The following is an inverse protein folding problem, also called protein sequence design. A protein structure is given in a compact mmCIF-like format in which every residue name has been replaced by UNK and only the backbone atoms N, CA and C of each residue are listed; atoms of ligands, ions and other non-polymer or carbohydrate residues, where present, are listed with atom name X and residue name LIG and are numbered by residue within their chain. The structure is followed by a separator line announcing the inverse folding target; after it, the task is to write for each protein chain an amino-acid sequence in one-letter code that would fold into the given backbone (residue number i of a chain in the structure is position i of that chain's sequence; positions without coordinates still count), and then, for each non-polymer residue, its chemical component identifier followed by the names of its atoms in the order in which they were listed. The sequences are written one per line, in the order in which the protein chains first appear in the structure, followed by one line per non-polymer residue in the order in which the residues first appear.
data_IF_855234531310
#
_entry.id   IF_855234531310
#
_cell.length_a   1.000
_cell.length_b   1.000
_cell.length_c   1.000
_cell.angle_alpha   90.00
_cell.angle_beta   90.00
_cell.angle_gamma   90.00
#
_symmetry.space_group_name_H-M   'P 1'
#
loop_
_entity.id
_entity.type
_entity.pdbx_description
1 polymer ?
#
# COMPACT_ATOMS: atom_id res chain seq x y z
N UNK A 1 77.54 62.13 78.67
CA UNK A 1 78.43 61.64 77.58
C UNK A 1 77.21 61.18 76.41
N UNK A 2 78.26 60.40 75.75
CA UNK A 2 77.89 60.67 74.04
C UNK A 2 77.43 59.82 73.16
N UNK A 3 76.40 59.62 72.34
CA UNK A 3 76.66 58.55 71.26
C UNK A 3 75.87 57.12 71.84
N UNK A 4 75.30 56.12 70.60
CA UNK A 4 74.47 57.07 69.41
C UNK A 4 73.09 55.95 69.05
N UNK A 5 72.79 56.05 68.24
CA UNK A 5 71.56 55.85 66.59
C UNK A 5 71.35 54.21 66.85
N UNK A 6 70.03 53.91 66.33
CA UNK A 6 69.44 53.30 65.10
C UNK A 6 68.16 53.79 65.03
N UNK A 7 67.95 54.24 63.74
CA UNK A 7 67.00 53.94 62.65
C UNK A 7 66.34 53.09 62.44
N UNK A 8 65.15 53.05 62.10
CA UNK A 8 64.24 51.86 61.51
C UNK A 8 64.39 50.77 60.31
N UNK A 9 63.67 49.96 60.34
CA UNK A 9 62.77 50.20 59.03
C UNK A 9 61.34 49.28 59.58
N UNK A 10 59.99 49.98 58.85
CA UNK A 10 59.09 49.14 58.85
C UNK A 10 57.88 48.10 58.95
N UNK A 11 57.49 48.25 59.73
CA UNK A 11 56.44 48.00 60.26
C UNK A 11 55.16 47.55 59.18
N UNK A 12 55.39 46.46 58.93
CA UNK A 12 53.95 45.80 57.85
C UNK A 12 53.45 45.80 58.05
N UNK A 13 52.79 46.62 57.01
CA UNK A 13 50.79 46.68 57.20
C UNK A 13 49.94 44.82 57.33
N UNK A 14 49.50 45.08 58.64
CA UNK A 14 49.01 44.41 58.69
C UNK A 14 47.61 43.57 57.92
N UNK A 15 47.69 42.29 57.38
CA UNK A 15 46.51 42.55 56.16
C UNK A 15 45.12 42.11 57.35
N UNK A 16 43.79 42.83 57.47
CA UNK A 16 43.25 42.18 57.78
C UNK A 16 41.86 41.56 57.18
N UNK A 17 41.91 40.33 56.92
CA UNK A 17 41.46 39.24 56.47
C UNK A 17 39.84 39.51 56.47
N UNK A 18 39.25 40.30 55.60
CA UNK A 18 37.47 41.14 55.58
C UNK A 18 36.94 39.85 55.28
N UNK A 19 36.10 38.70 55.76
CA UNK A 19 35.83 37.79 55.42
C UNK A 19 34.29 38.54 55.13
N UNK A 20 34.31 38.74 53.85
CA UNK A 20 33.06 39.87 53.46
C UNK A 20 32.29 38.20 52.57
N UNK A 21 31.43 37.52 53.31
CA UNK A 21 30.68 37.13 53.02
C UNK A 21 29.22 37.62 51.65
N UNK A 22 30.15 37.82 50.74
CA UNK A 22 29.07 37.77 49.69
C UNK A 22 27.76 36.95 49.03
N UNK A 23 26.57 37.44 49.52
CA UNK A 23 25.44 36.80 48.86
C UNK A 23 25.57 36.52 47.64
N UNK A 24 25.27 35.00 47.18
CA UNK A 24 25.36 34.57 45.84
C UNK A 24 24.57 35.54 45.05
N UNK A 25 25.52 36.45 44.68
CA UNK A 25 24.84 37.37 43.37
C UNK A 25 23.95 36.85 42.52
N UNK A 26 22.89 37.56 42.19
CA UNK A 26 21.84 37.71 41.08
C UNK A 26 22.56 37.20 39.86
N UNK A 27 23.78 37.87 39.67
CA UNK A 27 24.37 37.76 37.85
C UNK A 27 24.87 36.15 38.11
N UNK A 28 25.03 34.91 38.44
CA UNK A 28 24.96 33.57 38.86
C UNK A 28 23.52 33.08 37.88
N UNK A 29 21.97 33.77 37.87
CA UNK A 29 21.62 34.00 37.34
C UNK A 29 21.09 32.93 35.65
N UNK A 30 21.75 34.55 35.14
CA UNK A 30 21.83 34.72 33.61
C UNK A 30 22.91 33.10 33.15
N UNK A 31 23.85 32.83 33.65
CA UNK A 31 23.94 31.60 32.76
C UNK A 31 23.68 30.27 33.30
N UNK A 32 22.68 30.19 34.61
CA UNK A 32 21.91 28.93 35.20
C UNK A 32 21.04 29.00 34.31
N UNK A 33 20.03 29.89 33.53
CA UNK A 33 19.17 30.14 32.74
C UNK A 33 19.29 29.69 31.31
N UNK A 34 20.76 30.27 31.12
CA UNK A 34 21.11 30.31 29.67
C UNK A 34 21.59 28.77 29.68
N UNK A 35 21.70 28.55 30.75
CA UNK A 35 22.14 26.04 30.57
C UNK A 35 21.13 25.90 30.72
N UNK A 36 19.78 26.08 30.85
CA UNK A 36 18.63 25.74 31.12
C UNK A 36 17.91 25.85 29.52
N UNK A 37 18.21 26.46 28.99
CA UNK A 37 17.47 26.42 27.52
C UNK A 37 18.54 26.32 26.72
N UNK A 38 19.55 25.88 26.97
CA UNK A 38 20.18 24.83 25.98
C UNK A 38 19.79 23.11 26.45
N UNK A 39 19.28 23.13 27.47
CA UNK A 39 19.51 22.02 27.91
C UNK A 39 17.83 21.26 27.64
N UNK A 40 16.68 22.28 27.66
CA UNK A 40 15.42 22.83 26.93
C UNK A 40 15.63 22.34 25.61
N UNK A 41 16.48 23.29 24.80
CA UNK A 41 16.40 22.76 23.13
C UNK A 41 17.22 21.46 22.76
N UNK A 42 17.72 21.27 23.70
CA UNK A 42 18.11 19.65 23.85
C UNK A 42 17.38 18.67 23.69
N UNK A 43 16.68 18.87 25.05
CA UNK A 43 15.69 17.98 25.50
C UNK A 43 14.45 17.80 24.10
N UNK A 44 14.33 19.31 23.60
CA UNK A 44 12.82 18.87 22.52
C UNK A 44 13.60 18.99 21.65
N UNK A 45 14.66 18.91 21.42
CA UNK A 45 15.36 18.60 19.61
C UNK A 45 14.84 16.76 19.85
N UNK A 46 15.78 16.10 21.03
CA UNK A 46 15.98 14.92 20.32
C UNK A 46 14.33 14.15 21.13
N UNK A 47 13.23 14.81 22.14
CA UNK A 47 12.06 14.22 22.14
C UNK A 47 11.61 14.72 20.11
N UNK A 48 12.00 15.04 19.27
CA UNK A 48 11.37 15.80 18.66
C UNK A 48 11.53 15.06 17.09
N UNK A 49 12.61 13.90 17.04
CA UNK A 49 13.01 13.12 16.41
C UNK A 49 11.82 12.29 16.00
N UNK A 50 11.50 11.68 14.38
CA UNK A 50 10.81 10.72 14.10
C UNK A 50 11.28 9.18 14.63
N UNK A 51 10.37 8.62 14.38
CA UNK A 51 10.50 6.93 15.26
C UNK A 51 11.30 6.17 13.96
N UNK A 52 12.51 6.34 14.01
CA UNK A 52 13.54 5.21 12.62
C UNK A 52 12.91 3.69 12.94
N UNK A 53 12.83 3.31 11.69
CA UNK A 53 12.61 1.66 11.47
C UNK A 53 13.18 1.48 10.18
N UNK A 54 14.20 -0.23 10.09
CA UNK A 54 15.14 -0.62 9.55
C UNK A 54 14.25 -1.33 8.69
N UNK A 55 14.05 -1.62 6.98
CA UNK A 55 12.96 -2.86 6.00
C UNK A 55 14.52 -3.17 5.69
N UNK A 56 14.80 -4.61 5.14
CA UNK A 56 15.63 -5.07 4.57
C UNK A 56 14.41 -6.09 3.10
N UNK A 57 15.31 -5.29 2.02
CA UNK A 57 14.69 -5.90 1.19
C UNK A 57 15.69 -7.09 0.43
N UNK A 58 15.27 -7.60 -0.83
CA UNK A 58 16.33 -8.22 -1.56
C UNK A 58 16.47 -7.45 -2.53
N UNK A 59 15.81 -6.29 -2.83
CA UNK A 59 16.28 -5.75 -3.99
C UNK A 59 15.57 -4.34 -4.26
N UNK A 60 16.07 -2.96 -4.39
CA UNK A 60 15.61 -1.95 -4.02
C UNK A 60 14.70 -1.42 -4.81
N UNK A 61 14.53 -2.09 -5.97
CA UNK A 61 13.97 -1.88 -7.38
C UNK A 61 14.05 -0.10 -7.62
N UNK A 62 14.65 0.62 -7.01
CA UNK A 62 15.18 2.22 -7.83
C UNK A 62 14.33 3.17 -6.51
N UNK A 63 13.95 2.48 -5.25
CA UNK A 63 13.87 3.42 -4.21
C UNK A 63 15.33 4.40 -3.88
N UNK A 64 14.88 5.89 -4.04
CA UNK A 64 15.65 6.85 -3.28
C UNK A 64 15.24 7.41 -1.83
N UNK A 65 15.95 8.28 -1.15
CA UNK A 65 16.00 8.73 -0.56
C UNK A 65 14.93 10.32 -0.92
N UNK A 66 13.68 10.21 0.43
CA UNK A 66 12.78 10.92 0.52
C UNK A 66 11.81 10.28 -0.42
N UNK A 67 11.56 9.16 -0.68
CA UNK A 67 10.48 8.30 -1.41
C UNK A 67 9.48 7.96 -0.36
N UNK A 68 8.00 8.30 -0.19
CA UNK A 68 7.19 8.69 0.71
C UNK A 68 6.87 6.77 1.33
N UNK A 69 6.58 6.62 2.50
CA UNK A 69 5.85 5.71 3.19
C UNK A 69 4.38 5.92 3.25
N UNK A 70 3.60 4.78 2.42
CA UNK A 70 2.14 4.91 2.64
C UNK A 70 1.14 4.31 2.85
N UNK A 71 0.43 4.57 3.91
CA UNK A 71 -0.71 3.61 4.46
C UNK A 71 -1.97 4.30 3.94
N UNK A 72 -2.60 3.28 2.97
CA UNK A 72 -4.44 3.71 2.86
C UNK A 72 -4.79 4.87 1.90
N UNK A 73 -3.10 5.10 0.99
CA UNK A 73 -3.05 6.43 0.34
C UNK A 73 -2.65 7.37 1.57
N UNK A 74 -2.52 7.45 2.66
CA UNK A 74 -2.32 8.52 3.56
C UNK A 74 -0.15 8.77 3.66
N UNK A 75 0.79 9.74 3.69
CA UNK A 75 1.95 9.44 3.88
C UNK A 75 2.06 9.41 5.73
N UNK A 76 2.83 8.27 6.01
CA UNK A 76 3.18 7.97 6.68
C UNK A 76 4.46 7.83 7.73
N UNK A 77 5.24 8.01 6.50
CA UNK A 77 6.94 8.42 6.42
C UNK A 77 7.66 8.55 5.47
N UNK A 78 8.82 8.54 5.78
CA UNK A 78 9.73 8.86 4.48
C UNK A 78 10.72 8.22 4.49
N UNK A 79 11.79 7.55 3.56
CA UNK A 79 12.61 6.69 3.28
C UNK A 79 13.76 7.76 3.49
N UNK A 80 15.00 7.74 4.33
CA UNK A 80 15.98 8.67 4.68
C UNK A 80 17.64 7.93 4.14
N UNK A 81 17.34 6.61 4.06
CA UNK A 81 18.64 6.18 3.68
C UNK A 81 18.70 5.04 3.14
N UNK A 82 19.06 4.37 1.84
CA UNK A 82 19.56 3.23 1.39
C UNK A 82 20.77 2.79 1.17
N UNK A 83 20.71 1.52 1.91
CA UNK A 83 22.74 0.74 2.00
C UNK A 83 22.25 -0.84 1.31
N UNK A 84 23.63 -0.95 0.94
CA UNK A 84 23.46 -2.36 0.90
C UNK A 84 23.48 -3.25 2.23
N UNK A 85 22.58 -4.33 2.60
CA UNK A 85 23.10 -5.10 3.47
C UNK A 85 24.47 -5.73 3.60
N UNK A 86 25.25 -6.04 5.09
CA UNK A 86 26.85 -6.64 4.54
C UNK A 86 26.62 -7.79 4.30
N UNK A 87 27.68 -8.41 3.48
CA UNK A 87 27.83 -9.95 2.80
C UNK A 87 26.53 -9.98 1.23
N UNK A 88 26.06 -8.72 0.66
CA UNK A 88 25.88 -8.21 -0.35
C UNK A 88 23.87 -9.49 -0.32
N UNK A 89 23.89 -9.48 0.96
CA UNK A 89 22.50 -10.27 1.43
C UNK A 89 21.16 -9.77 0.96
N UNK A 90 21.22 -8.49 0.78
CA UNK A 90 20.15 -7.53 0.66
C UNK A 90 20.16 -6.15 0.67
N UNK A 91 19.25 -4.97 0.51
CA UNK A 91 19.40 -3.47 0.93
C UNK A 91 18.59 -3.41 2.29
N UNK A 92 19.39 -2.37 2.61
CA UNK A 92 18.46 -2.20 3.99
C UNK A 92 17.77 -0.50 4.07
N UNK A 93 16.73 -0.32 3.89
CA UNK A 93 16.39 0.88 3.64
C UNK A 93 15.70 1.53 5.31
N UNK A 94 16.45 2.73 5.18
CA UNK A 94 15.90 3.55 6.48
C UNK A 94 14.69 4.11 6.50
N UNK A 95 13.46 4.08 7.31
CA UNK A 95 12.23 4.92 6.91
C UNK A 95 12.45 5.39 8.36
N UNK A 96 11.85 7.12 8.40
CA UNK A 96 11.86 8.08 9.30
C UNK A 96 10.00 7.96 9.66
N UNK A 97 9.65 7.25 10.16
CA UNK A 97 7.83 7.62 10.93
C UNK A 97 7.62 8.72 11.22
N UNK A 98 6.28 8.99 11.21
CA UNK A 98 5.51 10.13 11.60
C UNK A 98 5.46 9.53 12.79
N UNK A 99 5.79 10.38 13.74
CA UNK A 99 4.98 10.79 15.86
C UNK A 99 3.63 9.89 15.32
N UNK A 100 2.72 10.16 14.72
CA UNK A 100 1.46 10.69 15.42
C UNK A 100 1.15 8.74 14.42
N UNK A 101 2.00 7.96 13.41
CA UNK A 101 1.63 6.93 12.74
C UNK A 101 3.04 5.58 12.97
N UNK A 102 2.96 5.70 15.08
CA UNK A 102 4.14 5.20 15.38
C UNK A 102 3.63 3.69 15.62
N UNK A 103 2.24 3.67 15.54
CA UNK A 103 1.32 2.61 15.78
C UNK A 103 1.32 1.24 14.26
N UNK A 104 1.28 2.12 13.45
CA UNK A 104 1.83 1.25 12.05
C UNK A 104 2.86 0.23 11.88
N UNK A 105 3.62 0.95 12.62
CA UNK A 105 4.89 -0.12 12.76
C UNK A 105 4.72 -1.37 14.01
N UNK A 106 3.84 -2.00 13.90
CA UNK A 106 3.31 -3.23 14.34
C UNK A 106 4.38 -4.41 14.42
N UNK A 107 5.31 -5.65 14.84
CA UNK A 107 5.63 -6.77 15.14
C UNK A 107 5.50 -7.27 13.37
N UNK A 108 4.03 -7.24 13.46
CA UNK A 108 3.85 -8.20 12.01
C UNK A 108 3.11 -7.07 11.04
N UNK A 109 3.85 -6.13 11.20
CA UNK A 109 3.99 -5.23 9.92
C UNK A 109 4.31 -5.20 8.78
N UNK A 110 3.75 -5.70 7.28
CA UNK A 110 3.93 -5.72 5.98
C UNK A 110 4.15 -4.53 5.51
N UNK A 111 5.43 -4.68 5.17
CA UNK A 111 6.26 -3.74 4.34
C UNK A 111 6.36 -4.14 2.36
N UNK A 112 6.00 -3.21 1.61
CA UNK A 112 6.38 -3.82 0.33
C UNK A 112 6.67 -2.17 -0.74
N UNK A 113 7.75 -2.62 -2.07
CA UNK A 113 7.69 -1.80 -2.72
C UNK A 113 6.64 -1.42 -3.69
N UNK A 114 6.41 -0.74 -3.89
CA UNK A 114 4.91 -1.00 -4.61
C UNK A 114 5.85 -0.70 -6.42
N UNK A 115 5.92 -1.08 -7.32
CA UNK A 115 6.29 -0.80 -8.67
C UNK A 115 4.94 -0.81 -9.56
N UNK A 116 5.41 0.31 -10.20
CA UNK A 116 4.27 1.17 -11.66
C UNK A 116 4.26 -0.13 -12.25
N UNK A 117 2.90 -0.31 -12.64
CA UNK A 117 2.68 -1.17 -13.79
C UNK A 117 2.57 -0.77 -15.09
N UNK A 118 3.47 -0.76 -15.88
CA UNK A 118 3.57 -0.16 -17.15
C UNK A 118 2.43 -0.62 -17.81
N UNK A 119 1.22 -0.44 -18.21
CA UNK A 119 -0.31 -0.82 -18.70
C UNK A 119 0.37 0.15 -19.97
N UNK A 120 0.39 -1.16 -21.38
CA UNK A 120 0.62 -0.10 -22.40
C UNK A 120 -0.72 0.32 -23.05
N UNK A 121 -2.02 0.93 -22.24
CA UNK A 121 -3.49 1.98 -22.01
C UNK A 121 -2.63 3.15 -22.26
N UNK A 122 -3.33 3.64 -23.36
CA UNK A 122 -3.79 5.30 -23.37
C UNK A 122 -2.28 6.05 -22.83
N UNK A 123 -1.58 6.49 -23.49
CA UNK A 123 -0.85 8.07 -23.22
C UNK A 123 -2.09 9.06 -23.42
N UNK A 124 -2.23 9.67 -21.75
CA UNK A 124 -2.85 10.76 -21.90
C UNK A 124 -2.27 11.34 -20.75
N UNK A 125 -1.12 12.48 -20.51
CA UNK A 125 -0.42 12.93 -19.46
C UNK A 125 0.93 12.38 -19.91
N UNK A 126 1.45 12.81 -20.57
CA UNK A 126 3.21 12.51 -20.48
C UNK A 126 3.86 13.41 -19.95
N UNK A 127 3.40 13.55 -18.80
CA UNK A 127 4.17 14.12 -17.26
C UNK A 127 4.15 13.20 -15.99
N UNK A 128 3.83 11.99 -16.16
CA UNK A 128 3.87 10.53 -15.11
C UNK A 128 4.24 9.23 -15.54
N UNK A 129 5.11 9.17 -16.93
CA UNK A 129 5.30 7.85 -16.84
C UNK A 129 6.48 7.47 -16.14
N UNK A 130 6.45 8.19 -14.77
CA UNK A 130 7.19 6.89 -13.43
C UNK A 130 5.48 7.51 -12.22
N UNK A 131 4.83 6.37 -12.47
CA UNK A 131 4.19 6.22 -10.94
C UNK A 131 5.55 6.22 -9.89
N UNK A 132 4.95 7.25 -8.78
CA UNK A 132 5.67 7.48 -7.91
C UNK A 132 5.90 6.15 -6.99
N UNK A 133 7.73 6.25 -6.91
CA UNK A 133 8.28 5.11 -6.14
C UNK A 133 8.06 4.70 -4.73
N UNK A 134 7.08 4.24 -3.78
CA UNK A 134 6.93 4.08 -2.65
C UNK A 134 6.93 3.39 -1.92
N UNK A 135 6.55 2.84 -1.05
CA UNK A 135 6.97 1.95 -0.35
C UNK A 135 5.42 1.64 0.92
N UNK A 136 4.55 1.03 0.59
CA UNK A 136 3.53 0.76 0.80
C UNK A 136 3.39 -0.09 2.38
N UNK A 137 2.31 0.35 3.62
CA UNK A 137 2.62 -0.68 4.94
C UNK A 137 1.55 -1.04 4.82
N UNK A 138 1.34 -2.49 5.74
CA UNK A 138 -0.32 -2.62 6.18
C UNK A 138 0.24 -3.06 7.97
N UNK A 139 -0.58 -2.57 8.76
CA UNK A 139 -0.16 -2.73 10.16
C UNK A 139 -0.58 -4.15 10.50
N UNK A 140 -0.18 -4.95 11.03
CA UNK A 140 -0.67 -6.15 11.85
C UNK A 140 -1.63 -5.80 13.03
N UNK A 141 -1.73 -7.14 13.71
CA UNK A 141 -2.53 -7.01 14.62
C UNK A 141 -2.24 -7.26 15.90
N UNK A 142 -0.84 -7.17 16.18
CA UNK A 142 -0.06 -7.41 17.30
C UNK A 142 0.46 -5.78 17.65
N UNK A 143 -0.02 -5.42 18.83
CA UNK A 143 -0.07 -3.58 19.22
C UNK A 143 1.32 -3.41 19.71
N UNK A 144 2.59 -4.21 19.48
CA UNK A 144 3.78 -4.41 19.53
C UNK A 144 4.72 -3.49 18.80
N UNK A 145 5.46 -2.26 19.16
CA UNK A 145 5.87 -1.63 18.33
C UNK A 145 7.37 -2.63 17.73
N UNK A 146 7.51 -2.56 16.67
CA UNK A 146 8.63 -3.37 15.93
C UNK A 146 9.96 -2.53 15.14
N UNK A 147 10.99 -2.47 15.61
CA UNK A 147 12.17 -1.50 14.41
C UNK A 147 12.49 -2.08 13.14
N UNK A 148 12.52 -3.68 13.24
CA UNK A 148 13.30 -4.23 12.09
C UNK A 148 11.85 -4.67 11.39
N UNK A 149 12.13 -5.01 10.25
CA UNK A 149 11.23 -5.27 9.62
C UNK A 149 12.15 -6.52 8.54
N UNK A 150 11.37 -7.48 7.43
CA UNK A 150 11.61 -7.99 6.36
C UNK A 150 10.38 -7.41 5.32
N UNK A 151 10.91 -6.81 4.24
CA UNK A 151 9.95 -6.10 2.73
C UNK A 151 9.73 -7.42 2.53
N UNK A 152 8.26 -7.34 1.91
CA UNK A 152 8.11 -8.63 0.94
C UNK A 152 8.19 -7.81 -0.66
N UNK A 153 8.58 -8.80 -1.42
CA UNK A 153 9.04 -8.72 -2.84
C UNK A 153 7.72 -8.19 -3.42
N UNK A 154 6.21 -8.32 -3.37
CA UNK A 154 5.46 -7.77 -3.87
C UNK A 154 4.22 -7.62 -2.66
N UNK A 155 3.31 -7.12 -3.09
CA UNK A 155 2.26 -6.84 -2.65
C UNK A 155 1.41 -8.27 -1.81
N UNK A 156 1.24 -8.06 -0.15
CA UNK A 156 0.59 -9.15 0.06
C UNK A 156 -1.10 -8.93 -0.93
N UNK A 157 -1.08 -10.33 -1.65
CA UNK A 157 -2.43 -10.70 -2.01
C UNK A 157 -3.12 -10.02 -1.87
N UNK A 158 -3.94 -8.71 -1.95
CA UNK A 158 -5.22 -8.07 -1.85
C UNK A 158 -6.08 -8.98 -1.18
N UNK A 159 -6.18 -8.80 0.30
CA UNK A 159 -7.29 -9.08 1.20
C UNK A 159 -8.37 -9.61 -0.35
N UNK A 160 -8.86 -11.17 -0.69
CA UNK A 160 -9.68 -11.56 -1.77
C UNK A 160 -10.54 -11.16 -0.64
N UNK A 161 -11.61 -10.45 -1.12
CA UNK A 161 -12.87 -9.57 -0.20
C UNK A 161 -13.21 -11.02 0.08
N UNK A 162 -13.51 -11.43 1.90
CA UNK A 162 -13.47 -12.33 2.33
C UNK A 162 -14.99 -12.92 2.42
N UNK A 163 -16.08 -11.78 1.53
CA UNK A 163 -17.07 -12.32 1.88
C UNK A 163 -17.63 -12.56 -0.30
N UNK A 164 -16.62 -12.15 -1.26
CA UNK A 164 -16.53 -12.25 -2.29
C UNK A 164 -16.64 -13.79 -2.52
N UNK A 165 -17.23 -14.77 -3.58
CA UNK A 165 -17.27 -15.77 -4.48
C UNK A 165 -16.12 -15.88 -5.01
N UNK A 166 -15.05 -16.97 -4.69
CA UNK A 166 -13.76 -16.66 -5.69
C UNK A 166 -14.37 -18.61 -6.11
N UNK A 167 -13.99 -18.16 -7.54
CA UNK A 167 -14.16 -19.78 -8.56
C UNK A 167 -12.75 -19.65 -9.43
N UNK A 168 -12.76 -20.90 -10.18
CA UNK A 168 -12.10 -20.80 -11.55
C UNK A 168 -12.48 -21.14 -12.55
N UNK A 169 -11.95 -20.54 -13.67
CA UNK A 169 -12.47 -20.92 -15.20
C UNK A 169 -11.19 -21.39 -15.92
N UNK A 170 -11.36 -23.02 -16.03
CA UNK A 170 -10.44 -22.85 -16.43
C UNK A 170 -10.40 -22.71 -18.62
N UNK A 171 -9.50 -22.48 -19.10
CA UNK A 171 -9.87 -22.46 -20.57
C UNK A 171 -8.35 -23.02 -21.50
N UNK A 172 -8.63 -23.12 -22.74
CA UNK A 172 -7.21 -23.78 -23.51
C UNK A 172 -6.61 -22.87 -23.97
N UNK A 173 -6.79 -21.81 -23.78
CA UNK A 173 -5.46 -20.52 -23.97
C UNK A 173 -6.32 -19.45 -23.40
N UNK A 174 -5.52 -18.41 -22.52
CA UNK A 174 -5.94 -17.18 -22.11
C UNK A 174 -6.51 -15.72 -23.21
N UNK A 175 -6.58 -15.67 -23.95
CA UNK A 175 -6.79 -15.23 -25.28
C UNK A 175 -6.66 -13.78 -25.14
N UNK A 176 -8.03 -12.75 -25.19
CA UNK A 176 -8.05 -11.65 -24.62
C UNK A 176 -8.25 -11.12 -23.01
N UNK A 177 -8.13 -12.23 -22.45
CA UNK A 177 -8.94 -11.93 -21.03
C UNK A 177 -7.30 -11.64 -20.03
N UNK A 178 -7.70 -10.35 -19.74
CA UNK A 178 -6.72 -9.85 -18.24
C UNK A 178 -7.15 -9.82 -17.27
N UNK A 179 -6.09 -9.78 -15.89
CA UNK A 179 -6.37 -8.91 -14.94
C UNK A 179 -7.55 -7.93 -14.90
N UNK A 180 -8.26 -7.30 -13.79
CA UNK A 180 -9.22 -6.47 -13.94
C UNK A 180 -10.22 -6.39 -15.33
N UNK A 181 -10.43 -7.81 -15.96
CA UNK A 181 -11.15 -7.72 -16.78
C UNK A 181 -12.36 -8.25 -16.43
N UNK A 182 -14.01 -7.55 -16.70
CA UNK A 182 -15.22 -7.55 -16.04
C UNK A 182 -16.04 -9.42 -16.47
N UNK A 183 -16.44 -9.32 -15.17
CA UNK A 183 -17.15 -10.89 -15.30
C UNK A 183 -18.73 -9.79 -15.23
N UNK A 184 -19.16 -10.54 -16.37
CA UNK A 184 -20.83 -9.83 -16.76
C UNK A 184 -21.57 -10.87 -16.54
N UNK A 185 -22.95 -10.74 -16.08
CA UNK A 185 -23.83 -11.27 -15.97
C UNK A 185 -25.27 -10.30 -16.35
N UNK A 186 -25.43 -10.88 -18.07
CA UNK A 186 -26.87 -9.88 -19.09
C UNK A 186 -26.32 -8.83 -18.61
N UNK A 187 -24.97 -8.78 -19.53
CA UNK A 187 -24.00 -7.09 -19.75
C UNK A 187 -23.71 -6.18 -18.51
N UNK A 188 -24.23 -6.77 -17.04
CA UNK A 188 -24.17 -5.80 -15.90
C UNK A 188 -22.80 -7.08 -15.20
N UNK A 189 -21.64 -5.87 -15.44
CA UNK A 189 -20.76 -6.35 -14.19
C UNK A 189 -20.82 -7.02 -13.02
N UNK A 190 -20.68 -8.22 -12.73
CA UNK A 190 -20.66 -8.71 -11.14
C UNK A 190 -19.72 -8.83 -10.23
N UNK A 191 -18.31 -8.88 -11.21
CA UNK A 191 -17.64 -9.14 -10.53
C UNK A 191 -16.07 -9.05 -11.59
N UNK A 192 -14.70 -9.38 -11.42
CA UNK A 192 -14.15 -9.30 -12.05
C UNK A 192 -12.91 -10.82 -12.11
N UNK A 193 -12.41 -10.47 -13.17
CA UNK A 193 -10.79 -11.32 -13.05
C UNK A 193 -9.51 -11.38 -12.26
N UNK A 194 -9.17 -12.13 -11.47
CA UNK A 194 -8.14 -11.52 -10.57
C UNK A 194 -6.85 -11.57 -10.89
N UNK A 195 -6.79 -13.06 -11.03
CA UNK A 195 -5.06 -13.31 -11.85
C UNK A 195 -4.94 -14.55 -12.77
N UNK A 196 -4.16 -15.28 -13.14
CA UNK A 196 -3.84 -16.18 -14.33
C UNK A 196 -2.83 -17.18 -14.08
N UNK A 197 -3.16 -18.29 -14.30
CA UNK A 197 -2.01 -18.85 -13.90
C UNK A 197 -2.04 -20.44 -14.84
N UNK A 198 -0.82 -20.93 -15.45
CA UNK A 198 -0.71 -22.07 -16.32
C UNK A 198 -0.68 -23.50 -15.25
N UNK A 199 -2.26 -24.34 -15.34
CA UNK A 199 -2.29 -25.54 -14.44
C UNK A 199 -0.62 -26.40 -14.24
N UNK A 200 -0.66 -27.18 -13.53
CA UNK A 200 1.18 -27.93 -13.73
C UNK A 200 0.72 -28.68 -14.81
N UNK A 201 0.13 -29.36 -15.39
CA UNK A 201 0.20 -30.29 -16.56
C UNK A 201 -0.05 -29.70 -17.64
N UNK A 202 0.41 -28.24 -17.54
CA UNK A 202 0.32 -27.19 -19.02
C UNK A 202 -0.92 -27.63 -19.96
N UNK A 203 -2.05 -28.35 -19.76
CA UNK A 203 -3.14 -28.27 -20.60
C UNK A 203 -4.08 -27.17 -20.80
N UNK A 204 -4.31 -26.58 -19.57
CA UNK A 204 -5.15 -25.19 -19.62
C UNK A 204 -4.34 -24.41 -18.74
N UNK A 205 -5.07 -22.83 -18.99
CA UNK A 205 -5.15 -21.45 -18.64
C UNK A 205 -5.82 -22.10 -17.49
N UNK A 206 -5.72 -21.20 -15.70
CA UNK A 206 -6.97 -21.49 -14.80
C UNK A 206 -6.88 -20.05 -14.48
N UNK A 207 -7.78 -19.47 -14.46
CA UNK A 207 -8.36 -18.00 -14.19
C UNK A 207 -9.30 -17.86 -13.38
N UNK A 208 -8.96 -17.20 -12.41
CA UNK A 208 -9.01 -16.81 -10.69
C UNK A 208 -9.87 -15.96 -11.04
N UNK A 209 -11.29 -15.80 -10.96
CA UNK A 209 -12.38 -14.88 -11.11
C UNK A 209 -13.25 -14.71 -9.41
N UNK A 210 -12.81 -13.36 -9.31
CA UNK A 210 -13.83 -13.06 -7.90
C UNK A 210 -15.42 -12.58 -8.29
N UNK A 211 -16.39 -12.67 -7.83
CA UNK A 211 -17.95 -12.16 -7.77
C UNK A 211 -18.23 -11.81 -6.61
N UNK A 212 -18.80 -10.71 -7.03
CA UNK A 212 -19.28 -9.94 -5.24
C UNK A 212 -19.81 -10.86 -4.89
N UNK A 213 -20.07 -10.92 -3.53
CA UNK A 213 -20.78 -11.75 -2.12
C UNK A 213 -22.28 -11.76 -3.11
N UNK A 214 -23.12 -10.68 -3.24
CA UNK A 214 -24.43 -10.16 -3.22
C UNK A 214 -25.06 -11.07 -4.53
N UNK A 215 -23.88 -11.19 -5.66
CA UNK A 215 -24.30 -12.19 -6.89
C UNK A 215 -23.68 -13.84 -6.83
N UNK A 216 -23.72 -14.15 -5.48
CA UNK A 216 -22.39 -15.15 -5.42
C UNK A 216 -24.18 -16.39 -5.80
N UNK A 217 -25.39 -15.70 -5.35
CA UNK A 217 -25.97 -16.93 -5.47
C UNK A 217 -26.51 -16.96 -7.20
N UNK A 218 -26.20 -16.15 -8.20
CA UNK A 218 -26.31 -16.44 -9.25
C UNK A 218 -25.26 -17.56 -9.91
N UNK A 219 -24.32 -17.77 -9.63
CA UNK A 219 -23.68 -19.18 -10.05
C UNK A 219 -23.56 -20.36 -9.09
N UNK A 220 -24.15 -20.98 -9.93
CA UNK A 220 -24.96 -22.80 -9.76
C UNK A 220 -23.89 -23.54 -10.54
N UNK A 221 -23.44 -24.97 -10.13
CA UNK A 221 -23.06 -25.77 -10.77
C UNK A 221 -23.18 -26.13 -11.95
N UNK A 222 -24.58 -25.73 -12.43
CA UNK A 222 -24.68 -25.84 -14.20
C UNK A 222 -24.82 -24.40 -14.60
N UNK A 223 -23.98 -23.52 -14.16
CA UNK A 223 -23.70 -22.28 -14.83
C UNK A 223 -22.79 -22.29 -16.32
N UNK A 224 -22.76 -21.67 -16.71
CA UNK A 224 -21.97 -21.48 -18.31
C UNK A 224 -21.18 -20.24 -18.35
N UNK A 225 -19.97 -20.29 -18.68
CA UNK A 225 -18.90 -19.08 -18.72
C UNK A 225 -18.78 -19.15 -20.37
N UNK A 226 -18.55 -17.93 -20.58
CA UNK A 226 -17.89 -17.47 -22.39
C UNK A 226 -17.19 -16.83 -22.32
N UNK A 227 -15.31 -16.55 -23.43
CA UNK A 227 -15.42 -15.26 -23.43
C UNK A 227 -16.37 -14.13 -24.15
N UNK A 228 -16.71 -12.67 -23.78
CA UNK A 228 -17.31 -12.03 -24.03
C UNK A 228 -16.20 -10.67 -25.11
N UNK A 229 -15.21 -11.49 -25.20
CA UNK A 229 -14.57 -10.54 -26.25
C UNK A 229 -14.72 -11.15 -27.90
N UNK A 230 -15.28 -10.10 -28.75
CA UNK A 230 -15.22 -10.51 -30.05
C UNK A 230 -16.78 -10.96 -30.10
N UNK A 231 -18.11 -10.75 -29.54
CA UNK A 231 -19.13 -10.08 -30.06
C UNK A 231 -19.13 -9.21 -30.80
N UNK A 232 -19.32 -8.82 -32.02
CA UNK A 232 -19.63 -8.19 -32.83
C UNK A 232 -21.25 -7.67 -32.30
N UNK A 233 -20.68 -6.58 -31.58
CA UNK A 233 -22.06 -5.26 -31.47
C UNK A 233 -22.59 -5.04 -32.99
N UNK A 234 -23.51 -5.58 -33.62
CA UNK A 234 -23.71 -5.01 -35.02
C UNK A 234 -24.95 -3.73 -34.69
N UNK A 235 -23.84 -2.73 -34.14
CA UNK A 235 -24.29 -1.48 -33.68
C UNK A 235 -24.52 -0.40 -35.07
N UNK A 236 -25.60 -1.40 -35.87
CA UNK A 236 -26.37 -0.42 -36.69
C UNK A 236 -25.62 0.84 -37.37
N UNK A 237 -25.18 0.46 -38.59
CA UNK A 237 -24.90 0.74 -40.08
C UNK A 237 -26.25 1.48 -39.81
N UNK A 238 -25.86 3.38 -40.24
CA UNK A 238 -27.36 4.35 -40.00
C UNK A 238 -28.01 4.65 -38.65
N UNK A 239 -27.10 5.07 -37.94
CA UNK A 239 -27.71 6.69 -37.30
C UNK A 239 -26.90 7.36 -36.49
N UNK A 240 -26.50 8.34 -36.68
CA UNK A 240 -25.54 9.26 -36.27
C UNK A 240 -25.89 9.79 -34.52
N UNK A 241 -25.15 9.80 -34.02
CA UNK A 241 -25.05 10.05 -32.54
C UNK A 241 -23.71 9.96 -31.87
N UNK A 242 -23.72 11.38 -30.97
CA UNK A 242 -22.25 12.43 -30.32
C UNK A 242 -21.34 10.77 -29.88
N UNK A 243 -20.04 10.67 -30.46
CA UNK A 243 -19.29 9.76 -29.60
C UNK A 243 -18.78 10.39 -28.18
N UNK A 244 -19.25 10.33 -27.01
CA UNK A 244 -18.43 10.15 -26.11
C UNK A 244 -17.34 9.22 -25.57
N UNK A 245 -15.61 9.77 -26.03
CA UNK A 245 -14.89 8.83 -26.05
C UNK A 245 -14.27 7.91 -25.40
N UNK A 246 -15.70 8.02 -23.96
CA UNK A 246 -15.14 7.25 -22.98
C UNK A 246 -16.05 5.67 -22.63
N UNK A 247 -16.75 5.71 -23.54
CA UNK A 247 -17.54 4.11 -24.07
C UNK A 247 -16.57 3.60 -24.58
N UNK A 248 -15.65 3.64 -25.42
CA UNK A 248 -14.80 2.61 -26.35
C UNK A 248 -13.90 1.82 -25.68
N UNK A 249 -13.51 2.57 -24.43
CA UNK A 249 -12.26 2.24 -23.78
C UNK A 249 -12.24 0.77 -22.82
N UNK A 250 -13.83 0.31 -22.19
CA UNK A 250 -14.61 -0.76 -22.00
C UNK A 250 -14.69 -1.73 -22.52
N UNK A 251 -14.56 -1.13 -24.26
CA UNK A 251 -15.00 -2.71 -25.57
C UNK A 251 -13.70 -3.29 -25.64
N UNK A 252 -12.69 -2.59 -25.26
CA UNK A 252 -11.39 -3.01 -25.91
C UNK A 252 -10.73 -4.20 -24.89
N UNK A 253 -11.38 -4.53 -23.61
CA UNK A 253 -10.83 -5.41 -22.38
C UNK A 253 -11.26 -6.65 -22.67
N UNK A 254 -10.61 -7.98 -23.06
CA UNK A 254 -11.88 -9.37 -22.84
C UNK A 254 -12.06 -9.19 -21.37
N UNK A 255 -13.56 -9.79 -21.24
CA UNK A 255 -14.40 -10.38 -20.02
C UNK A 255 -14.66 -11.30 -20.36
N UNK A 256 -15.24 -12.20 -19.89
CA UNK A 256 -16.27 -13.52 -19.21
C UNK A 256 -17.39 -13.25 -18.51
N UNK A 257 -18.25 -13.75 -19.60
CA UNK A 257 -19.71 -13.64 -19.72
C UNK A 257 -20.60 -14.88 -19.12
N UNK A 258 -21.15 -14.86 -17.99
CA UNK A 258 -21.82 -15.83 -18.07
C UNK A 258 -23.43 -16.10 -18.13
N UNK A 259 -24.62 -17.30 -18.12
CA UNK A 259 -26.01 -17.56 -17.83
C UNK A 259 -26.07 -18.65 -16.91
N UNK A 260 -26.90 -18.69 -16.26
CA UNK A 260 -27.21 -19.74 -15.09
C UNK A 260 -28.71 -20.20 -16.04
N UNK A 261 -28.98 -21.76 -16.34
CA UNK A 261 -30.04 -22.03 -16.74
C UNK A 261 -31.16 -21.64 -15.64
N UNK A 262 -32.32 -21.43 -16.43
CA UNK A 262 -33.39 -21.28 -15.49
C UNK A 262 -34.14 -21.88 -14.76
N UNK A 263 -33.75 -23.15 -14.59
CA UNK A 263 -33.80 -24.18 -13.39
C UNK A 263 -31.92 -24.09 -13.00
N UNK A 264 -32.26 -23.42 -12.28
CA UNK A 264 -30.68 -22.92 -11.23
C UNK A 264 -30.17 -25.02 -11.02
N UNK A 265 -29.29 -25.07 -10.26
CA UNK A 265 -28.55 -25.99 -10.00
C UNK A 265 -28.44 -25.48 -8.38
N UNK A 266 -27.75 -26.48 -8.07
CA UNK A 266 -26.89 -26.10 -6.34
C UNK A 266 -26.01 -24.83 -6.89
N UNK A 267 -25.74 -23.74 -5.83
CA UNK A 267 -25.03 -22.60 -5.32
C UNK A 267 -23.51 -23.38 -5.58
N UNK A 268 -22.70 -22.67 -5.96
CA UNK A 268 -21.36 -23.46 -5.74
C UNK A 268 -20.69 -22.70 -4.33
N UNK A 269 -19.42 -23.23 -3.98
CA UNK A 269 -18.54 -22.61 -3.10
C UNK A 269 -17.54 -21.99 -3.45
N UNK A 270 -16.50 -21.59 -2.70
CA UNK A 270 -14.91 -21.60 -3.32
C UNK A 270 -14.12 -22.14 -3.91
N UNK A 271 -13.33 -21.85 -4.80
CA UNK A 271 -12.19 -22.44 -5.52
C UNK A 271 -13.17 -23.49 -6.41
N UNK A 272 -14.42 -23.44 -6.96
CA UNK A 272 -15.06 -24.32 -7.95
C UNK A 272 -14.35 -24.15 -8.89
N UNK A 273 -14.57 -24.44 -10.05
CA UNK A 273 -13.61 -24.94 -11.32
C UNK A 273 -14.90 -25.13 -12.36
N UNK A 274 -15.01 -24.42 -13.06
CA UNK A 274 -15.93 -23.93 -14.43
C UNK A 274 -14.73 -24.16 -15.52
N UNK A 275 -15.47 -24.59 -16.81
CA UNK A 275 -14.64 -24.55 -17.86
C UNK A 275 -15.29 -23.26 -19.14
N UNK A 276 -14.06 -22.88 -19.19
CA UNK A 276 -14.31 -21.24 -20.28
C UNK A 276 -14.99 -22.02 -21.67
N UNK A 277 -16.53 -21.61 -22.23
CA UNK A 277 -16.05 -21.79 -23.38
C UNK A 277 -15.81 -20.64 -24.43
N UNK A 278 -15.29 -20.89 -25.58
CA UNK A 278 -15.07 -20.00 -26.29
C UNK A 278 -16.31 -18.64 -26.94
N UNK A 279 -17.43 -19.46 -27.10
CA UNK A 279 -18.85 -19.09 -27.48
C UNK A 279 -20.28 -19.50 -26.99
N UNK A 280 -21.24 -18.62 -26.59
CA UNK A 280 -22.57 -18.94 -26.11
C UNK A 280 -23.42 -19.60 -26.88
N UNK A 281 -23.96 -20.50 -26.52
CA UNK A 281 -24.88 -21.50 -27.24
C UNK A 281 -26.34 -20.35 -27.29
N UNK A 282 -26.85 -20.08 -28.18
CA UNK A 282 -28.10 -19.66 -28.55
C UNK A 282 -29.04 -19.58 -27.40
N UNK A 283 -29.75 -20.73 -26.96
CA UNK A 283 -30.10 -21.25 -25.70
C UNK A 283 -29.92 -20.69 -24.19
N UNK A 284 -28.84 -20.33 -24.12
CA UNK A 284 -27.62 -19.98 -22.63
C UNK A 284 -28.15 -18.47 -22.43
N UNK A 285 -28.20 -17.46 -23.93
CA UNK A 285 -28.75 -16.28 -23.82
C UNK A 285 -30.74 -15.80 -23.27
N UNK A 286 -31.34 -17.06 -23.92
CA UNK A 286 -32.80 -17.28 -23.45
C UNK A 286 -33.08 -17.48 -21.85
N UNK A 287 -31.82 -17.68 -21.13
CA UNK A 287 -32.20 -18.04 -20.29
C UNK A 287 -32.61 -16.75 -18.85
N UNK A 288 -33.53 -17.35 -18.11
CA UNK A 288 -34.05 -16.22 -17.59
C UNK A 288 -34.52 -17.17 -15.83
N UNK A 289 -33.59 -17.22 -15.39
CA UNK A 289 -33.61 -17.83 -13.88
C UNK A 289 -34.06 -16.74 -12.99
N UNK A 290 -35.02 -17.12 -11.72
CA UNK A 290 -35.81 -15.85 -10.83
C UNK A 290 -34.56 -16.80 -9.79
N UNK A 291 -33.40 -16.13 -9.96
CA UNK A 291 -32.73 -16.00 -8.52
C UNK A 291 -32.83 -14.81 -7.41
N UNK A 292 -32.64 -14.38 -6.36
CA UNK A 292 -33.15 -13.74 -5.00
C UNK A 292 -31.33 -13.21 -5.04
N UNK A 293 -31.24 -12.48 -5.44
CA UNK A 293 -30.00 -11.52 -4.71
C UNK A 293 -29.64 -10.29 -4.03
N UNK A 294 -30.70 -10.66 -3.23
CA UNK A 294 -30.61 -9.21 -1.94
C UNK A 294 -30.93 -7.84 -2.79
N UNK A 295 -31.11 -7.54 -1.70
CA UNK A 295 -31.71 -5.82 -1.75
C UNK A 295 -30.66 -5.07 -2.61
N UNK A 296 -31.02 -4.17 -3.73
CA UNK A 296 -29.79 -3.26 -4.01
C UNK A 296 -29.88 -2.34 -3.18
N UNK A 297 -29.13 -2.10 -2.82
CA UNK A 297 -28.18 -0.95 -2.48
C UNK A 297 -27.84 0.33 -3.18
N UNK A 298 -28.50 1.45 -2.44
CA UNK A 298 -28.49 2.46 -3.69
C UNK A 298 -27.36 3.20 -3.87
N UNK A 299 -27.26 3.33 -5.33
CA UNK A 299 -26.39 4.24 -5.93
C UNK A 299 -25.80 5.40 -5.25
N UNK A 300 -24.59 5.50 -4.56
CA UNK A 300 -24.34 6.95 -3.87
C UNK A 300 -23.56 7.51 -4.91
#
# INVERSE_FOLDING_TARGET
MTKPKQQTPDALPQAVESKQWTRPSIAWLLPIAAMLVVVWLGYSAWRQQGETIEITFDHAHGIEVDDPVMYRGVRVGIVREVTLAPANSGIIVRVELRRDTRSIATSDARFWIVRPEVSLRGVTGLETLLGPRLIRVEPGTDPKFAREFVGLNAAPSITLNESALHIFVDADRLGSLLPGGPVLYRDVQVGQITSYELVRDTTAVRIAVEVDERFAPLITDTTKFWNASGIDLDIGLFNGVRLRSDSLESLLTGGIAFATPTKPGQTVGHNYVFQLESEPKPEWLRWKPSIDVGEAMPAN
#
